data_IF_583348362637
#
_entry.id   IF_583348362637
#
_cell.length_a   1.000
_cell.length_b   1.000
_cell.length_c   1.000
_cell.angle_alpha   90.00
_cell.angle_beta   90.00
_cell.angle_gamma   90.00
#
_symmetry.space_group_name_H-M   'P 1'
#
loop_
_entity.id
_entity.type
_entity.pdbx_description
1 polymer ?
#
# COMPACT_ATOMS: atom_id res chain seq x y z
N UNK A 1 34.53 1.38 6.00
CA UNK A 1 33.26 -0.06 6.05
C UNK A 1 32.16 0.20 5.53
N UNK A 2 31.56 0.51 4.41
CA UNK A 2 30.67 0.72 4.00
C UNK A 2 29.70 -0.81 4.15
N UNK A 3 28.51 -0.22 5.35
CA UNK A 3 27.50 -1.18 5.54
C UNK A 3 26.72 -1.60 4.35
N UNK A 4 26.87 -2.66 4.31
CA UNK A 4 26.01 -3.34 2.74
C UNK A 4 24.76 -3.33 3.54
N UNK A 5 24.15 -2.38 2.83
CA UNK A 5 22.29 -2.41 3.17
C UNK A 5 21.94 -3.71 2.51
N UNK A 6 21.06 -4.40 3.73
CA UNK A 6 20.04 -5.69 3.52
C UNK A 6 19.79 -5.54 2.08
N UNK A 7 20.81 -6.23 0.93
CA UNK A 7 20.06 -6.60 -0.39
C UNK A 7 19.08 -7.63 -0.45
N UNK A 8 17.55 -7.13 -1.08
CA UNK A 8 16.24 -8.24 -0.50
C UNK A 8 16.70 -9.23 -1.57
N UNK A 9 16.81 -10.56 -0.66
CA UNK A 9 16.54 -11.88 -1.53
C UNK A 9 15.48 -11.68 -1.95
N UNK A 10 15.46 -12.24 -3.71
CA UNK A 10 14.25 -12.10 -4.17
C UNK A 10 14.99 -12.92 -5.66
N UNK A 11 14.79 -13.76 -6.11
CA UNK A 11 14.10 -14.61 -7.46
C UNK A 11 13.91 -13.08 -8.29
N UNK A 12 14.65 -12.83 -9.52
CA UNK A 12 13.62 -12.28 -10.52
C UNK A 12 14.02 -13.00 -11.62
N UNK A 13 12.53 -13.42 -12.27
CA UNK A 13 12.50 -14.34 -13.51
C UNK A 13 11.41 -13.63 -14.96
N UNK A 14 11.46 -14.41 -16.13
CA UNK A 14 11.24 -13.73 -17.22
C UNK A 14 10.28 -14.95 -17.11
N UNK A 15 8.81 -14.78 -17.73
CA UNK A 15 8.07 -15.84 -18.51
C UNK A 15 8.32 -15.86 -19.53
N UNK A 16 7.51 -16.84 -20.52
CA UNK A 16 8.12 -16.72 -22.11
C UNK A 16 6.84 -15.65 -22.81
N UNK A 17 7.36 -14.66 -23.62
CA UNK A 17 7.08 -13.78 -24.61
C UNK A 17 6.89 -12.30 -23.53
N UNK A 18 7.57 -12.02 -22.16
CA UNK A 18 7.79 -11.41 -21.57
C UNK A 18 9.11 -10.62 -22.04
N UNK A 19 9.67 -9.38 -21.90
CA UNK A 19 10.64 -8.37 -23.05
C UNK A 19 11.97 -8.66 -21.68
N UNK A 20 12.93 -9.02 -22.05
CA UNK A 20 14.02 -9.65 -21.19
C UNK A 20 14.81 -8.19 -20.52
N UNK A 21 14.56 -6.93 -21.44
CA UNK A 21 15.27 -5.62 -21.50
C UNK A 21 14.03 -4.84 -20.30
N UNK A 22 12.69 -5.22 -20.15
CA UNK A 22 12.36 -4.45 -19.22
C UNK A 22 12.20 -5.30 -17.67
N UNK A 23 12.68 -6.41 -18.08
CA UNK A 23 12.95 -7.11 -16.69
C UNK A 23 14.08 -6.18 -15.85
N UNK A 24 15.96 -5.95 -17.05
CA UNK A 24 16.74 -5.69 -16.40
C UNK A 24 16.38 -4.47 -15.97
N UNK A 25 15.76 -3.16 -16.35
CA UNK A 25 15.57 -2.27 -16.58
C UNK A 25 14.52 -1.67 -14.68
N UNK A 26 13.90 -2.83 -14.38
CA UNK A 26 13.15 -3.14 -13.37
C UNK A 26 14.19 -3.25 -12.55
N UNK A 27 15.26 -4.75 -12.48
CA UNK A 27 15.64 -4.58 -11.42
C UNK A 27 16.73 -3.55 -11.14
N UNK A 28 17.27 -2.88 -11.93
CA UNK A 28 18.19 -1.53 -11.87
C UNK A 28 17.16 -0.75 -11.43
N UNK A 29 15.93 -0.10 -11.78
CA UNK A 29 15.50 0.93 -11.07
C UNK A 29 14.95 0.97 -9.57
N UNK A 30 14.95 -0.48 -9.27
CA UNK A 30 14.35 -0.42 -7.75
C UNK A 30 15.55 -1.42 -7.09
N UNK A 31 16.57 -1.28 -7.77
CA UNK A 31 18.04 -2.04 -6.43
C UNK A 31 17.65 -3.36 -6.61
N UNK A 32 17.02 -4.01 -7.14
CA UNK A 32 16.86 -5.42 -7.29
C UNK A 32 18.36 -6.57 -7.45
N UNK A 33 18.36 -7.28 -6.71
CA UNK A 33 19.57 -8.07 -7.36
C UNK A 33 19.01 -9.58 -7.17
N UNK A 34 19.10 -10.74 -8.51
CA UNK A 34 18.54 -12.30 -8.72
C UNK A 34 19.44 -12.54 -7.45
N UNK A 35 18.46 -13.50 -7.13
CA UNK A 35 19.54 -14.39 -5.48
C UNK A 35 18.72 -15.93 -6.66
N UNK A 36 18.78 -16.78 -6.56
CA UNK A 36 18.76 -18.23 -7.27
C UNK A 36 18.17 -19.23 -6.11
N UNK A 37 18.71 -18.60 -4.79
CA UNK A 37 18.25 -19.14 -3.74
C UNK A 37 17.12 -18.94 -2.95
N UNK A 38 16.50 -18.04 -3.62
CA UNK A 38 15.17 -17.13 -2.80
C UNK A 38 13.97 -17.82 -3.16
N UNK A 39 13.20 -18.32 -2.00
CA UNK A 39 11.85 -18.65 -2.05
C UNK A 39 11.09 -17.85 -2.21
N UNK A 40 11.04 -16.26 -2.50
CA UNK A 40 10.06 -15.37 -3.44
C UNK A 40 10.65 -14.84 -4.47
N UNK A 41 9.93 -14.94 -5.55
CA UNK A 41 10.31 -14.55 -7.17
C UNK A 41 8.89 -13.49 -7.38
N UNK A 42 9.66 -12.48 -7.98
CA UNK A 42 9.22 -11.17 -8.86
C UNK A 42 9.53 -12.30 -10.44
N UNK A 43 8.08 -12.16 -10.53
CA UNK A 43 8.32 -12.14 -12.16
C UNK A 43 7.69 -11.60 -13.21
N UNK A 44 8.40 -11.20 -14.11
CA UNK A 44 7.79 -10.37 -15.35
C UNK A 44 6.87 -11.41 -16.40
N UNK A 45 5.56 -11.48 -16.59
CA UNK A 45 5.20 -11.95 -17.46
C UNK A 45 4.04 -10.95 -18.52
N UNK A 46 4.00 -11.76 -19.66
CA UNK A 46 3.65 -10.64 -21.15
C UNK A 46 2.85 -10.08 -20.60
N UNK A 47 1.91 -9.51 -19.75
CA UNK A 47 0.74 -9.14 -19.35
C UNK A 47 0.93 -7.64 -17.96
N UNK A 48 1.83 -8.98 -16.95
CA UNK A 48 1.83 -7.45 -15.53
C UNK A 48 3.45 -8.66 -14.84
N UNK A 49 3.39 -7.41 -13.55
CA UNK A 49 4.53 -8.12 -13.28
C UNK A 49 3.87 -8.52 -11.96
N UNK A 50 4.30 -9.68 -11.51
CA UNK A 50 3.63 -10.70 -10.35
C UNK A 50 4.65 -11.28 -9.41
N UNK A 51 4.43 -11.49 -7.57
CA UNK A 51 5.17 -11.74 -6.82
C UNK A 51 4.29 -13.46 -7.05
N UNK A 52 5.39 -14.22 -6.67
CA UNK A 52 4.90 -15.84 -6.53
C UNK A 52 6.30 -16.10 -4.81
N UNK A 53 5.40 -16.91 -4.26
CA UNK A 53 6.01 -17.70 -3.28
C UNK A 53 6.28 -19.20 -3.78
N UNK A 54 7.83 -19.70 -4.37
CA UNK A 54 8.02 -20.46 -4.72
C UNK A 54 7.83 -21.95 -4.10
N UNK A 55 7.94 -22.05 -2.50
CA UNK A 55 8.28 -23.24 -2.05
C UNK A 55 6.51 -23.34 -1.81
N UNK A 56 5.21 -22.29 -2.43
CA UNK A 56 4.18 -22.58 -1.82
C UNK A 56 3.48 -22.09 -3.50
N UNK A 57 3.21 -22.75 -4.47
CA UNK A 57 2.80 -22.71 -4.83
C UNK A 57 1.61 -22.37 -5.82
N UNK A 58 0.64 -23.16 -4.79
CA UNK A 58 -0.70 -23.38 -4.38
C UNK A 58 -1.39 -21.56 -3.94
N UNK A 59 -0.21 -20.94 -3.38
CA UNK A 59 -1.29 -19.64 -3.11
C UNK A 59 -1.69 -18.63 -4.00
N UNK A 60 -0.72 -18.68 -5.25
CA UNK A 60 -1.13 -18.52 -6.52
C UNK A 60 -0.05 -17.15 -6.60
N UNK A 61 -0.04 -16.18 -7.51
CA UNK A 61 1.00 -15.08 -7.89
C UNK A 61 -0.36 -13.63 -6.98
N UNK A 62 0.49 -12.82 -6.93
CA UNK A 62 0.08 -11.88 -6.08
C UNK A 62 0.04 -10.51 -7.49
N UNK A 63 -0.68 -9.93 -8.27
CA UNK A 63 -0.48 -8.64 -8.68
C UNK A 63 -1.32 -7.70 -8.77
N UNK A 64 -0.88 -6.44 -9.15
CA UNK A 64 -1.63 -5.33 -8.57
C UNK A 64 -2.60 -5.04 -9.85
N UNK A 65 -4.00 -4.65 -9.95
CA UNK A 65 -4.79 -4.34 -10.98
C UNK A 65 -5.83 -3.40 -10.61
N UNK A 66 -6.09 -2.31 -11.13
CA UNK A 66 -6.74 -1.26 -10.88
C UNK A 66 -8.04 -1.58 -11.64
N UNK A 67 -7.68 -1.96 -12.81
CA UNK A 67 -8.06 -1.96 -13.85
C UNK A 67 -9.35 -2.79 -13.69
N UNK A 68 -9.14 -4.40 -13.29
CA UNK A 68 -10.19 -5.10 -13.09
C UNK A 68 -10.65 -6.01 -11.83
N UNK A 69 -10.91 -6.96 -11.69
CA UNK A 69 -10.73 -7.76 -10.87
C UNK A 69 -11.16 -7.21 -8.94
N UNK A 70 -10.47 -7.53 -8.01
CA UNK A 70 -11.28 -7.32 -6.98
C UNK A 70 -11.43 -5.23 -6.58
N UNK A 71 -10.38 -5.31 -7.05
CA UNK A 71 -10.11 -3.41 -6.90
C UNK A 71 -11.10 -2.76 -7.63
N UNK A 72 -11.22 -3.63 -9.31
CA UNK A 72 -12.41 -2.96 -9.79
C UNK A 72 -14.28 -2.86 -9.88
N UNK A 73 -14.05 -4.20 -8.98
CA UNK A 73 -15.59 -4.66 -8.48
C UNK A 73 -15.81 -3.40 -6.86
N UNK A 74 -14.74 -3.49 -6.11
CA UNK A 74 -14.70 -3.18 -4.82
C UNK A 74 -14.92 -1.35 -5.44
N UNK A 75 -14.58 -0.56 -6.43
CA UNK A 75 -14.51 0.58 -6.57
C UNK A 75 -16.80 0.97 -7.22
N UNK A 76 -17.02 -0.12 -8.13
CA UNK A 76 -18.05 0.01 -9.00
C UNK A 76 -19.31 -0.47 -7.88
N UNK A 77 -18.94 -1.35 -7.04
CA UNK A 77 -20.33 -2.39 -6.00
C UNK A 77 -19.64 -2.42 -4.47
N UNK A 78 -18.58 -1.55 -3.73
CA UNK A 78 -18.17 -1.45 -2.40
C UNK A 78 -18.89 -0.53 -2.14
N UNK A 79 -19.35 0.55 -2.01
CA UNK A 79 -20.35 1.55 -1.67
C UNK A 79 -19.54 3.08 -1.58
N UNK A 80 -18.34 3.49 -2.14
CA UNK A 80 -17.65 4.23 -2.70
C UNK A 80 -17.82 5.40 -1.36
N UNK A 81 -18.19 6.31 -1.26
CA UNK A 81 -18.24 7.29 -0.28
C UNK A 81 -18.71 6.75 0.81
N UNK A 82 -19.75 5.86 0.84
CA UNK A 82 -19.81 5.18 2.01
C UNK A 82 -18.99 3.86 3.14
N UNK A 83 -18.24 4.03 2.09
CA UNK A 83 -16.89 2.72 3.00
C UNK A 83 -16.34 3.70 4.07
N UNK A 84 -15.50 2.81 5.23
CA UNK A 84 -15.57 3.24 6.07
C UNK A 84 -14.47 4.26 6.40
N UNK A 85 -13.27 3.62 5.08
CA UNK A 85 -12.08 4.31 4.83
C UNK A 85 -12.19 5.77 4.72
N UNK A 86 -13.32 5.57 3.16
CA UNK A 86 -13.42 6.82 2.86
C UNK A 86 -14.24 8.25 4.30
N UNK A 87 -15.40 7.64 4.94
CA UNK A 87 -15.90 8.06 5.62
C UNK A 87 -14.62 8.41 6.76
N UNK A 88 -14.08 7.88 7.25
CA UNK A 88 -12.49 8.26 8.11
C UNK A 88 -11.92 9.01 8.05
N UNK A 89 -11.46 8.98 6.17
CA UNK A 89 -10.96 10.40 6.17
C UNK A 89 -11.17 11.88 6.23
N UNK A 90 -13.01 11.90 6.44
CA UNK A 90 -13.41 12.88 6.69
C UNK A 90 -14.50 13.69 4.97
N UNK A 91 -14.50 12.39 4.44
CA UNK A 91 -14.98 13.15 3.27
C UNK A 91 -16.55 13.53 3.59
N UNK A 92 -17.20 14.36 3.00
CA UNK A 92 -18.67 14.63 3.14
C UNK A 92 -19.03 16.03 2.09
N UNK A 93 -20.04 15.57 2.13
CA UNK A 93 -20.90 16.80 1.08
C UNK A 93 -19.94 16.70 -0.42
N UNK A 94 -18.95 17.91 -0.74
CA UNK A 94 -18.81 18.27 -1.91
C UNK A 94 -17.36 18.14 -1.46
N UNK A 95 -17.00 18.05 -0.04
CA UNK A 95 -15.54 18.06 0.83
C UNK A 95 -15.06 16.95 0.52
N UNK A 96 -13.70 16.89 -0.32
CA UNK A 96 -12.59 15.52 -0.22
C UNK A 96 -11.71 15.88 -0.04
N UNK A 97 -10.82 15.60 0.79
CA UNK A 97 -9.56 15.94 1.35
C UNK A 97 -8.46 15.41 0.78
N UNK A 98 -6.72 15.93 0.27
CA UNK A 98 -5.81 15.49 -0.09
C UNK A 98 -5.46 14.51 0.98
N UNK A 99 -4.62 13.30 0.35
CA UNK A 99 -4.72 12.13 1.17
C UNK A 99 -2.98 11.53 0.97
N UNK A 100 -2.23 11.30 2.17
CA UNK A 100 -1.17 10.94 2.00
C UNK A 100 -1.29 9.44 2.76
N UNK A 101 -1.32 8.19 1.78
CA UNK A 101 -0.89 6.86 2.39
C UNK A 101 0.20 6.36 2.78
N UNK A 102 0.76 6.66 3.90
CA UNK A 102 2.08 6.14 4.37
C UNK A 102 2.30 4.78 4.51
N UNK A 103 1.45 3.96 4.52
CA UNK A 103 1.40 2.58 4.39
C UNK A 103 0.93 2.00 3.26
N UNK A 104 1.28 2.52 1.82
CA UNK A 104 0.40 2.03 0.64
C UNK A 104 -0.03 0.69 0.58
N UNK A 105 1.08 -0.32 0.88
CA UNK A 105 0.92 -1.39 0.33
C UNK A 105 0.84 -1.85 -1.03
N UNK A 106 -0.27 -2.76 -1.28
CA UNK A 106 -1.34 -2.98 -2.51
C UNK A 106 -2.29 -1.66 -3.17
N UNK A 107 -2.04 -1.04 -2.15
CA UNK A 107 -2.89 0.41 -2.58
C UNK A 107 -4.36 0.36 -2.60
N UNK A 108 -4.90 -0.66 -1.97
CA UNK A 108 -6.59 -0.89 -2.02
C UNK A 108 -6.81 0.34 -1.30
N UNK A 109 -6.66 0.64 -0.70
CA UNK A 109 -7.76 1.87 0.04
C UNK A 109 -7.40 3.10 -0.80
N UNK A 110 -6.02 3.14 -0.69
CA UNK A 110 -5.54 4.42 -1.21
C UNK A 110 -6.46 4.70 -3.01
N UNK A 111 -6.78 3.33 -3.51
CA UNK A 111 -7.67 3.24 -4.93
C UNK A 111 -8.50 3.78 -4.64
N UNK A 112 -9.42 3.04 -3.45
CA UNK A 112 -10.79 3.76 -3.20
C UNK A 112 -11.05 4.92 -2.96
N UNK A 113 -10.14 5.72 -2.10
CA UNK A 113 -10.27 6.78 -1.83
C UNK A 113 -10.16 7.68 -3.44
N UNK A 114 -8.76 7.53 -4.33
CA UNK A 114 -8.50 8.28 -5.51
C UNK A 114 -10.08 8.17 -6.07
N UNK A 115 -10.49 6.84 -6.32
CA UNK A 115 -12.06 6.69 -6.69
C UNK A 115 -13.17 7.39 -6.46
N UNK A 116 -13.30 8.02 -5.59
CA UNK A 116 -14.18 8.66 -4.84
C UNK A 116 -13.83 10.14 -4.70
N UNK A 117 -12.61 10.83 -5.64
CA UNK A 117 -12.12 12.14 -5.53
C UNK A 117 -10.99 12.68 -4.95
N UNK A 118 -10.66 11.56 -3.95
CA UNK A 118 -9.14 12.50 -3.34
C UNK A 118 -8.08 11.98 -4.22
N UNK A 119 -7.48 12.83 -4.22
CA UNK A 119 -6.10 13.14 -4.62
C UNK A 119 -4.96 12.31 -3.85
N UNK A 120 -4.71 10.99 -4.14
CA UNK A 120 -4.05 10.24 -3.06
C UNK A 120 -2.40 10.33 -3.61
N UNK A 121 -1.17 10.48 -2.42
CA UNK A 121 0.02 10.37 -2.80
C UNK A 121 0.19 8.99 -1.57
N UNK A 122 0.74 7.86 -2.15
CA UNK A 122 1.40 6.33 -1.60
C UNK A 122 2.89 6.45 -1.36
N UNK A 123 3.52 6.16 -0.22
CA UNK A 123 4.20 6.15 0.16
C UNK A 123 4.41 4.62 0.54
N UNK A 124 5.72 3.70 -0.14
CA UNK A 124 5.80 2.51 0.37
C UNK A 124 7.45 2.20 -0.03
N UNK A 125 7.35 1.40 1.05
CA UNK A 125 9.10 1.54 1.31
C UNK A 125 9.79 0.04 0.80
N UNK A 126 9.49 -0.85 0.23
CA UNK A 126 9.36 -2.04 0.40
C UNK A 126 9.78 -1.78 -1.29
N UNK A 127 11.34 -2.39 -1.84
CA UNK A 127 11.65 -2.31 -3.14
C UNK A 127 10.18 -2.94 -4.03
N UNK A 128 10.11 -4.06 -3.96
CA UNK A 128 9.24 -5.48 -4.25
C UNK A 128 7.74 -4.72 -4.29
N UNK A 129 7.11 -4.03 -3.41
CA UNK A 129 5.98 -3.92 -3.12
C UNK A 129 5.91 -2.60 -4.26
N UNK A 130 6.71 -1.64 -4.45
CA UNK A 130 6.61 -0.72 -4.87
C UNK A 130 6.78 -0.76 -6.33
N UNK A 131 7.47 -1.68 -6.52
CA UNK A 131 7.64 -2.16 -8.31
C UNK A 131 6.53 -2.81 -8.56
N UNK A 132 5.63 -3.63 -7.95
CA UNK A 132 4.57 -4.28 -8.18
C UNK A 132 3.05 -3.09 -8.07
N UNK A 133 3.20 -1.65 -6.89
CA UNK A 133 2.34 -0.96 -7.28
C UNK A 133 2.41 -0.06 -8.50
N UNK A 134 3.90 -0.14 -8.97
CA UNK A 134 3.91 0.81 -9.95
C UNK A 134 3.61 0.11 -11.37
N UNK A 135 4.15 -1.16 -11.44
CA UNK A 135 3.31 -2.04 -12.32
C UNK A 135 1.97 -1.96 -12.87
N UNK A 136 1.04 -1.82 -11.28
CA UNK A 136 -0.35 -1.85 -12.00
C UNK A 136 -0.91 -0.58 -11.93
N UNK A 137 0.05 0.70 -11.30
CA UNK A 137 -0.52 2.05 -11.77
C UNK A 137 -0.10 2.54 -13.02
N UNK A 138 1.21 1.92 -13.98
CA UNK A 138 1.41 1.94 -15.15
C UNK A 138 0.23 1.85 -16.23
N UNK A 139 -0.09 0.25 -16.27
CA UNK A 139 -1.47 0.02 -16.91
C UNK A 139 -2.30 0.77 -16.30
N UNK A 140 -2.74 0.94 -15.16
CA UNK A 140 -3.78 1.57 -15.45
C UNK A 140 -3.89 2.51 -15.40
N UNK A 141 -3.22 3.73 -15.61
CA UNK A 141 -2.95 5.03 -16.50
C UNK A 141 -2.92 5.16 -17.45
N UNK A 142 -2.66 3.93 -18.57
CA UNK A 142 -3.23 3.74 -19.88
C UNK A 142 -4.38 3.17 -19.94
N UNK A 143 -5.11 2.88 -19.34
CA UNK A 143 -6.50 2.04 -19.69
C UNK A 143 -7.29 2.91 -19.85
N UNK A 144 -8.36 3.39 -20.82
CA UNK A 144 -9.04 3.72 -21.50
C UNK A 144 -10.71 4.65 -20.75
N UNK A 145 -10.76 3.69 -19.67
CA UNK A 145 -11.75 4.02 -18.38
C UNK A 145 -11.57 4.76 -17.06
N UNK A 146 -10.72 4.38 -16.67
CA UNK A 146 -9.62 4.78 -15.69
C UNK A 146 -8.53 6.13 -15.58
N UNK A 147 -7.93 5.88 -16.16
CA UNK A 147 -6.61 6.33 -16.87
C UNK A 147 -6.28 7.97 -16.31
N UNK A 148 -7.16 8.48 -17.17
CA UNK A 148 -7.83 9.71 -17.17
C UNK A 148 -7.59 10.52 -15.49
N UNK A 149 -8.54 10.03 -14.39
CA UNK A 149 -8.38 10.39 -13.22
C UNK A 149 -7.30 9.65 -12.61
N UNK A 150 -7.59 8.30 -12.64
CA UNK A 150 -5.76 7.28 -11.77
C UNK A 150 -4.94 8.38 -11.86
N UNK A 151 -4.41 8.91 -13.18
CA UNK A 151 -2.93 9.86 -12.96
C UNK A 151 -3.11 10.57 -12.46
N UNK A 152 -4.08 11.62 -12.34
CA UNK A 152 -4.23 12.80 -11.73
C UNK A 152 -4.50 12.13 -9.89
N UNK A 153 -4.91 11.85 -9.55
CA UNK A 153 -5.56 11.18 -8.36
C UNK A 153 -4.41 10.40 -7.32
N UNK A 154 -3.90 9.23 -8.00
CA UNK A 154 -2.89 8.17 -7.39
C UNK A 154 -1.66 8.12 -8.17
N UNK A 155 -0.52 8.37 -7.13
CA UNK A 155 0.71 8.51 -7.19
C UNK A 155 1.60 7.93 -6.30
N UNK A 156 2.52 7.50 -6.66
CA UNK A 156 3.50 7.10 -5.80
C UNK A 156 4.69 7.57 -5.31
N UNK A 157 5.34 7.21 -4.46
CA UNK A 157 6.73 7.80 -3.90
C UNK A 157 7.52 6.69 -3.03
N UNK A 158 7.99 6.04 -3.63
CA UNK A 158 9.11 5.04 -2.81
C UNK A 158 10.06 5.40 -2.22
N UNK A 159 9.99 5.19 -0.83
CA UNK A 159 10.38 6.31 0.58
C UNK A 159 10.19 5.62 1.45
N UNK A 160 11.18 5.78 2.59
CA UNK A 160 10.80 5.54 4.19
C UNK A 160 9.57 6.18 4.13
N UNK A 161 8.63 6.14 4.95
CA UNK A 161 7.43 6.65 5.54
C UNK A 161 7.85 8.01 6.79
N UNK A 162 8.50 7.23 7.37
CA UNK A 162 9.58 7.58 8.79
C UNK A 162 9.84 9.07 8.35
N UNK A 163 10.74 9.35 7.46
CA UNK A 163 11.24 10.02 6.82
C UNK A 163 10.93 10.71 5.97
N UNK A 164 10.21 10.24 5.00
CA UNK A 164 9.19 11.41 4.07
C UNK A 164 7.91 12.18 4.13
N UNK A 165 7.46 11.81 5.38
CA UNK A 165 6.42 12.30 6.30
C UNK A 165 7.23 14.19 7.41
N UNK A 166 8.56 13.96 7.17
CA UNK A 166 8.86 14.75 7.83
C UNK A 166 9.16 16.05 7.01
N UNK A 167 9.32 15.98 5.69
CA UNK A 167 9.29 16.39 4.70
C UNK A 167 8.97 16.73 3.56
N UNK A 168 7.61 16.09 3.88
CA UNK A 168 6.88 16.07 1.98
C UNK A 168 6.42 17.65 2.27
N UNK A 169 5.91 17.77 0.90
CA UNK A 169 5.12 19.20 0.38
C UNK A 169 4.68 18.59 -0.97
N UNK A 170 3.67 19.15 -1.38
CA UNK A 170 2.53 19.88 0.10
C UNK A 170 1.76 18.92 1.25
N UNK A 171 1.89 19.83 2.24
CA UNK A 171 1.64 19.09 3.75
C UNK A 171 0.10 18.71 3.04
N UNK A 172 -0.32 17.02 3.25
CA UNK A 172 -1.63 16.86 2.74
C UNK A 172 -2.89 16.92 4.30
N UNK A 173 -4.23 17.42 3.92
CA UNK A 173 -5.36 17.41 4.26
C UNK A 173 -5.63 16.15 5.74
N UNK A 174 -4.82 15.20 4.71
CA UNK A 174 -5.22 13.89 5.88
C UNK A 174 -3.72 12.55 5.94
N UNK A 175 -2.99 12.34 6.74
CA UNK A 175 -2.36 11.02 6.63
C UNK A 175 -3.19 9.63 6.74
N UNK A 176 -3.26 8.94 6.05
CA UNK A 176 -3.30 7.45 6.10
C UNK A 176 -3.18 6.37 6.65
N UNK A 177 -2.92 5.96 7.97
CA UNK A 177 -2.11 4.81 8.24
C UNK A 177 -2.63 3.45 8.16
N UNK A 178 -2.44 2.25 7.81
CA UNK A 178 -2.68 0.78 8.45
C UNK A 178 -1.73 0.33 8.01
N UNK A 179 -0.40 0.40 9.09
CA UNK A 179 0.35 -0.94 9.09
C UNK A 179 0.31 -1.97 9.53
N UNK A 180 1.07 -2.78 8.90
CA UNK A 180 0.68 -4.27 9.12
C UNK A 180 0.70 -4.85 10.66
N UNK A 181 0.08 -5.41 11.14
CA UNK A 181 -0.15 -5.95 12.51
C UNK A 181 0.50 -7.19 12.64
N UNK A 182 0.85 -7.74 13.60
CA UNK A 182 1.09 -9.01 13.96
C UNK A 182 -0.06 -9.85 14.34
N UNK A 183 -0.69 -11.07 13.13
CA UNK A 183 -1.90 -11.41 13.61
C UNK A 183 -1.53 -12.41 14.58
N UNK A 184 -2.13 -12.66 15.24
CA UNK A 184 -2.22 -14.26 16.52
C UNK A 184 -1.98 -15.36 15.28
N UNK A 185 -1.30 -16.40 15.40
CA UNK A 185 -0.89 -17.29 14.22
C UNK A 185 -2.46 -18.17 14.18
N UNK A 186 -3.52 -17.90 14.37
CA UNK A 186 -5.03 -18.90 14.26
C UNK A 186 -5.96 -18.64 13.31
N UNK A 187 -6.10 -17.68 12.56
CA UNK A 187 -7.06 -17.40 12.03
C UNK A 187 -6.73 -17.72 10.78
N UNK A 188 -7.76 -19.36 10.58
CA UNK A 188 -8.18 -19.27 9.53
C UNK A 188 -8.45 -19.02 8.15
N UNK A 189 -9.01 -18.02 8.28
CA UNK A 189 -9.20 -16.75 7.04
C UNK A 189 -8.39 -15.73 6.25
N UNK A 190 -7.49 -16.02 6.97
CA UNK A 190 -6.02 -14.99 6.20
C UNK A 190 -6.19 -15.00 4.65
N UNK A 191 -6.75 -14.37 3.84
CA UNK A 191 -6.34 -14.66 1.92
C UNK A 191 -4.93 -15.08 1.66
N UNK A 192 -5.50 -16.12 1.05
CA UNK A 192 -4.22 -16.96 0.22
C UNK A 192 -2.98 -15.42 -0.14
N UNK A 193 -3.34 -14.26 -0.56
CA UNK A 193 -2.98 -12.98 -1.02
C UNK A 193 -2.41 -12.63 0.04
N UNK A 194 -2.71 -12.48 1.62
CA UNK A 194 -2.09 -11.54 2.49
C UNK A 194 -1.03 -12.67 2.68
N UNK A 195 -1.09 -13.65 2.74
CA UNK A 195 -0.08 -14.78 3.04
C UNK A 195 1.17 -14.39 2.58
N UNK A 196 0.96 -14.61 1.50
CA UNK A 196 2.49 -14.25 0.69
C UNK A 196 2.54 -12.56 0.75
N UNK A 197 1.84 -12.26 0.98
CA UNK A 197 2.45 -10.55 1.03
C UNK A 197 2.67 -10.50 2.44
N UNK A 198 2.26 -11.39 3.88
CA UNK A 198 3.25 -10.91 4.50
C UNK A 198 4.56 -11.82 4.54
N UNK A 199 5.09 -12.97 3.96
CA UNK A 199 6.41 -13.89 4.02
C UNK A 199 6.84 -12.66 3.35
N UNK A 200 6.65 -11.83 2.50
CA UNK A 200 7.65 -11.03 1.82
C UNK A 200 8.01 -9.61 2.68
N UNK A 201 7.15 -8.99 3.39
CA UNK A 201 6.84 -8.07 4.41
C UNK A 201 7.45 -8.28 6.30
N UNK A 202 6.49 -8.65 6.16
CA UNK A 202 6.61 -9.15 7.74
C UNK A 202 5.46 -8.15 8.32
N UNK A 203 5.71 -8.17 9.66
CA UNK A 203 4.59 -7.37 10.18
C UNK A 203 5.89 -5.83 10.54
N UNK A 204 5.02 -4.44 10.03
CA UNK A 204 5.56 -3.28 10.44
C UNK A 204 5.83 -3.24 12.30
N UNK A 205 7.17 -3.72 12.30
CA UNK A 205 7.62 -3.56 14.13
C UNK A 205 8.10 -1.89 14.68
N UNK A 206 8.36 -1.32 13.58
CA UNK A 206 8.55 0.46 13.95
C UNK A 206 7.23 1.58 13.81
N UNK A 207 6.27 0.60 13.18
CA UNK A 207 4.88 1.51 12.63
C UNK A 207 4.63 2.59 13.55
N UNK A 208 4.72 2.35 14.95
CA UNK A 208 4.55 3.40 16.46
C UNK A 208 5.16 4.73 15.60
N UNK A 209 7.01 4.80 15.13
CA UNK A 209 6.93 5.70 14.68
C UNK A 209 6.68 6.47 13.86
N UNK A 210 5.59 6.37 13.30
CA UNK A 210 4.60 6.75 12.21
C UNK A 210 3.77 7.94 12.42
N UNK A 211 3.30 8.15 14.00
CA UNK A 211 2.64 8.94 14.40
C UNK A 211 3.05 10.34 14.90
N UNK A 212 4.35 10.29 15.11
CA UNK A 212 4.40 12.09 15.51
C UNK A 212 4.36 12.26 14.03
N UNK A 213 5.38 12.08 13.26
CA UNK A 213 5.80 12.71 12.28
C UNK A 213 3.99 13.16 11.35
N UNK A 214 3.38 12.22 11.41
CA UNK A 214 2.31 12.04 10.74
C UNK A 214 1.24 13.04 11.28
N UNK A 215 1.28 13.39 12.12
CA UNK A 215 0.14 14.21 12.97
C UNK A 215 1.16 15.77 13.26
N UNK A 216 2.43 15.67 12.76
CA UNK A 216 3.02 17.09 12.47
C UNK A 216 2.87 17.41 10.92
N UNK A 217 2.67 16.92 10.29
CA UNK A 217 2.42 16.93 8.83
C UNK A 217 0.87 16.89 8.59
N UNK A 218 0.20 16.46 8.76
CA UNK A 218 -1.24 16.62 8.12
C UNK A 218 -1.89 18.07 8.80
N UNK A 219 -2.89 18.55 8.10
CA UNK A 219 -3.18 20.21 8.44
C UNK A 219 -4.86 19.76 9.39
N UNK A 220 -5.50 18.29 8.81
CA UNK A 220 -6.67 18.53 9.10
C UNK A 220 -6.72 17.04 10.29
N UNK A 221 -6.73 15.96 9.80
CA UNK A 221 -6.38 14.82 10.77
C UNK A 221 -5.68 13.54 10.38
N UNK A 222 -5.38 12.71 11.29
CA UNK A 222 -4.66 11.36 11.33
C UNK A 222 -5.55 10.32 11.31
N UNK A 223 -5.65 9.37 10.70
CA UNK A 223 -6.50 8.50 10.56
C UNK A 223 -5.68 6.82 10.35
N UNK A 224 -5.77 6.23 11.41
CA UNK A 224 -5.18 4.85 11.89
C UNK A 224 -5.91 3.11 11.55
N UNK A 225 -5.90 2.16 10.73
CA UNK A 225 -6.40 1.53 10.46
C UNK A 225 -6.12 0.48 11.57
N UNK A 226 -6.54 -0.10 12.26
CA UNK A 226 -6.21 -1.11 13.21
C UNK A 226 -7.12 -2.74 12.96
N UNK A 227 -6.60 -3.74 13.37
CA UNK A 227 -8.03 -4.30 13.73
C UNK A 227 -8.37 -4.03 14.86
N UNK A 228 -9.70 -4.55 15.32
CA UNK A 228 -10.96 -4.22 16.39
C UNK A 228 -10.19 -4.44 18.21
N UNK A 229 -9.44 -5.22 17.91
CA UNK A 229 -8.38 -5.55 19.28
C UNK A 229 -7.25 -5.05 19.47
N UNK A 230 -6.44 -4.42 18.50
CA UNK A 230 -5.24 -3.77 18.47
C UNK A 230 -5.31 -2.78 19.69
N UNK A 231 -3.91 -2.58 20.40
CA UNK A 231 -3.72 -1.58 21.26
C UNK A 231 -3.59 0.11 20.49
N UNK A 232 -4.13 0.91 20.82
CA UNK A 232 -4.09 2.13 20.00
C UNK A 232 -2.29 2.86 19.66
N UNK A 233 -2.50 3.06 17.98
CA UNK A 233 -0.71 3.12 17.65
C UNK A 233 0.11 3.81 18.53
N UNK A 234 1.25 3.56 19.10
CA UNK A 234 2.44 4.05 19.74
C UNK A 234 1.63 4.44 21.49
N UNK A 235 0.92 3.36 21.50
CA UNK A 235 -0.08 3.76 22.91
C UNK A 235 -0.88 5.24 23.02
N UNK A 236 -0.80 5.71 22.00
CA UNK A 236 -1.21 7.29 21.95
C UNK A 236 -3.11 7.06 21.59
N UNK A 237 -3.81 7.59 22.74
CA UNK A 237 -5.54 7.30 22.48
C UNK A 237 -6.27 8.20 21.35
N UNK A 238 -6.76 7.88 20.85
CA UNK A 238 -7.48 8.20 19.80
C UNK A 238 -8.33 9.39 20.15
N UNK A 239 -8.64 10.19 19.35
CA UNK A 239 -9.80 11.51 19.92
C UNK A 239 -11.16 10.95 19.39
N UNK A 240 -11.33 10.33 18.20
CA UNK A 240 -12.74 9.99 18.25
C UNK A 240 -11.86 8.45 17.45
N UNK A 241 -12.98 7.14 17.34
CA UNK A 241 -12.87 6.22 16.90
C UNK A 241 -13.82 5.46 15.86
N UNK A 242 -13.97 4.87 15.00
CA UNK A 242 -15.29 3.84 13.69
C UNK A 242 -14.81 2.24 14.27
N UNK A 243 -15.62 1.81 14.45
CA UNK A 243 -15.69 0.63 14.76
C UNK A 243 -16.14 -0.34 13.27
N UNK A 244 -15.72 -1.47 12.62
CA UNK A 244 -16.38 -2.07 11.37
C UNK A 244 -16.23 -3.34 12.47
N UNK A 245 -17.04 -4.20 11.30
CA UNK A 245 -16.95 -5.94 11.70
C UNK A 245 -15.35 -6.17 12.23
N UNK A 246 -14.26 -5.90 11.69
CA UNK A 246 -13.24 -6.77 11.71
C UNK A 246 -12.09 -5.57 11.89
N UNK A 247 -12.07 -4.17 12.17
CA UNK A 247 -11.50 -2.89 11.64
C UNK A 247 -11.87 -2.51 12.99
N UNK A 248 -10.95 -1.21 13.26
CA UNK A 248 -11.29 0.10 13.87
C UNK A 248 -10.72 1.09 13.26
N UNK A 249 -10.78 2.21 12.81
CA UNK A 249 -10.34 3.37 12.54
C UNK A 249 -10.19 4.88 13.44
N UNK A 250 -9.12 4.55 13.87
CA UNK A 250 -8.39 5.60 14.89
C UNK A 250 -8.05 6.91 14.34
N UNK A 251 -9.03 8.06 14.82
CA UNK A 251 -8.70 9.69 14.19
C UNK A 251 -8.17 10.32 15.05
N UNK A 252 -6.90 11.27 15.01
CA UNK A 252 -6.28 11.94 15.53
C UNK A 252 -6.19 13.20 14.98
N UNK A 253 -6.21 14.34 15.92
CA UNK A 253 -5.72 15.54 15.76
C UNK A 253 -4.33 15.62 15.37
N UNK A 254 -3.82 16.95 14.15
CA UNK A 254 -2.73 17.44 14.35
C UNK A 254 -2.24 17.83 15.63
N UNK A 255 -1.01 17.61 15.19
CA UNK A 255 -0.07 18.81 16.19
C UNK A 255 -0.36 19.97 16.08
N UNK A 256 -0.54 20.67 17.07
CA UNK A 256 -0.70 22.17 16.95
C UNK A 256 0.79 22.73 16.81
#
# INVERSE_FOLDING_TARGET
MASRANSLSIQLLLEEGADSGALSHLAERWGLVHDPEAMMALVLTPEHLELRKLDEPKLGAIFVDFVAGAMAHRRKFGGGRGEAAAKAVGIKGSYVPSVVDATAGLGRDAYVLASVGCHVRMLERHPVVAALLDDGLQRGYADPEIGGWLQERLTLLHASSIDALKDLTPAPEVVYLDPMYPHKQKSALVKKEMRVFQSLVGADLDADALLAPARALATKRIVVKRPDYAPPLADVPAHAATTTKNHRFDIYTPLK
#
